data_IF_605976117696
#
_entry.id   IF_605976117696
#
_cell.length_a   1.000
_cell.length_b   1.000
_cell.length_c   1.000
_cell.angle_alpha   90.00
_cell.angle_beta   90.00
_cell.angle_gamma   90.00
#
_symmetry.space_group_name_H-M   'P 1'
#
loop_
_entity.id
_entity.type
_entity.pdbx_description
1 polymer ?
#
# COMPACT_ATOMS: atom_id res chain seq x y z
N UNK A 1 -34.73 91.72 -3.67
CA UNK A 1 -34.45 90.36 -3.71
C UNK A 1 -33.12 90.32 -2.89
N UNK A 2 -32.94 89.67 -1.90
CA UNK A 2 -31.74 89.13 -0.63
C UNK A 2 -31.20 88.59 -2.02
N UNK A 3 -29.51 88.95 -1.79
CA UNK A 3 -28.61 88.32 -2.27
C UNK A 3 -28.17 87.34 -1.65
N UNK A 4 -28.37 85.69 -2.84
CA UNK A 4 -28.41 84.75 -1.79
C UNK A 4 -26.42 84.59 -1.32
N UNK A 5 -26.15 83.69 -0.64
CA UNK A 5 -24.81 83.28 0.43
C UNK A 5 -24.13 82.00 -0.56
N UNK A 6 -22.77 82.73 -1.31
CA UNK A 6 -22.14 81.76 -1.81
C UNK A 6 -21.79 80.53 -0.74
N UNK A 7 -21.16 79.53 -1.85
CA UNK A 7 -21.23 78.41 -0.71
C UNK A 7 -19.77 78.09 -0.05
N UNK A 8 -19.04 78.85 -0.38
CA UNK A 8 -17.60 79.03 0.69
C UNK A 8 -17.67 79.69 1.53
N UNK A 9 -18.64 80.52 1.82
CA UNK A 9 -19.02 81.63 2.76
C UNK A 9 -19.79 81.01 3.84
N UNK A 10 -21.09 79.94 3.00
CA UNK A 10 -22.07 78.97 4.38
C UNK A 10 -21.02 78.27 4.82
N UNK A 11 -19.89 77.61 4.21
CA UNK A 11 -19.06 77.00 4.41
C UNK A 11 -18.14 77.23 6.24
N UNK A 12 -17.73 78.50 5.94
CA UNK A 12 -16.57 79.43 7.08
C UNK A 12 -17.89 79.90 8.02
N UNK A 13 -19.02 80.13 7.44
CA UNK A 13 -20.07 80.57 8.87
C UNK A 13 -20.31 79.39 9.39
N UNK A 14 -20.84 78.19 9.26
CA UNK A 14 -21.43 77.06 10.26
C UNK A 14 -20.15 76.07 10.26
N UNK A 15 -19.23 76.37 10.23
CA UNK A 15 -17.56 75.44 10.05
C UNK A 15 -17.83 74.18 9.55
N UNK A 16 -18.13 74.30 8.47
CA UNK A 16 -18.76 73.02 7.96
C UNK A 16 -17.96 72.43 7.07
N UNK A 17 -17.73 70.99 6.59
CA UNK A 17 -17.14 70.84 5.26
C UNK A 17 -17.82 70.98 4.26
N UNK A 18 -17.34 70.30 2.92
CA UNK A 18 -18.12 70.77 1.33
C UNK A 18 -19.21 69.62 1.46
N UNK A 19 -18.66 68.85 1.65
CA UNK A 19 -19.55 67.42 1.72
C UNK A 19 -20.73 67.68 2.67
N UNK A 20 -20.50 68.28 3.67
CA UNK A 20 -21.20 68.38 5.36
C UNK A 20 -22.76 69.60 4.47
N UNK A 21 -22.25 70.81 3.91
CA UNK A 21 -23.30 71.51 3.44
C UNK A 21 -24.04 70.86 2.10
N UNK A 22 -23.52 69.59 1.43
CA UNK A 22 -24.34 69.46 0.61
C UNK A 22 -24.96 68.23 1.03
N UNK A 23 -24.95 67.58 1.91
CA UNK A 23 -25.86 66.39 2.81
C UNK A 23 -27.03 67.94 3.50
N UNK A 24 -26.37 68.39 4.28
CA UNK A 24 -27.68 69.40 4.81
C UNK A 24 -28.65 70.30 3.73
N UNK A 25 -28.13 70.25 2.49
CA UNK A 25 -29.51 70.63 1.39
C UNK A 25 -29.91 69.40 0.79
N UNK A 26 -29.23 68.49 0.72
CA UNK A 26 -29.86 66.83 0.71
C UNK A 26 -31.20 66.55 1.47
N UNK A 27 -31.01 66.62 2.60
CA UNK A 27 -32.26 66.35 3.43
C UNK A 27 -32.55 67.69 4.48
N UNK A 28 -32.91 68.79 3.40
CA UNK A 28 -33.64 70.03 3.79
C UNK A 28 -33.21 70.72 4.59
N UNK A 29 -32.16 70.43 5.80
CA UNK A 29 -31.39 71.65 6.87
C UNK A 29 -30.95 72.46 5.93
N UNK A 30 -30.83 73.00 4.70
CA UNK A 30 -30.34 74.19 4.44
C UNK A 30 -31.16 74.36 2.92
N UNK A 31 -31.67 75.44 2.31
CA UNK A 31 -31.95 75.41 1.52
C UNK A 31 -31.35 76.48 0.77
N UNK A 32 -31.29 75.87 -0.84
CA UNK A 32 -30.77 76.21 -2.09
C UNK A 32 -31.38 76.68 -2.75
N UNK A 33 -31.35 77.77 -3.04
CA UNK A 33 -32.01 78.35 -4.30
C UNK A 33 -31.39 78.22 -5.74
N UNK A 34 -32.37 78.96 -6.67
CA UNK A 34 -32.23 78.17 -8.18
C UNK A 34 -31.10 78.65 -9.14
N UNK A 35 -30.32 79.50 -8.49
CA UNK A 35 -29.26 80.77 -8.84
C UNK A 35 -27.71 79.75 -7.96
N UNK A 36 -28.21 78.72 -7.45
CA UNK A 36 -27.10 77.61 -7.19
C UNK A 36 -26.66 78.50 -5.44
N UNK A 37 -27.00 79.79 -5.07
CA UNK A 37 -26.70 80.36 -3.85
C UNK A 37 -27.72 79.81 -2.77
N UNK A 38 -27.44 79.58 -1.64
CA UNK A 38 -28.37 79.46 -0.77
C UNK A 38 -29.04 80.60 0.38
N UNK A 39 -30.06 80.10 0.44
CA UNK A 39 -31.13 81.41 1.17
C UNK A 39 -30.16 81.87 2.80
N UNK A 40 -30.37 83.16 2.82
CA UNK A 40 -29.53 83.79 3.62
C UNK A 40 -30.76 83.62 5.25
N UNK A 41 -32.03 83.47 5.29
CA UNK A 41 -32.87 83.37 6.18
C UNK A 41 -32.48 81.75 6.70
N UNK A 42 -32.25 80.41 6.18
CA UNK A 42 -31.81 79.45 6.06
C UNK A 42 -30.70 78.73 6.90
N UNK A 43 -28.99 80.30 6.56
CA UNK A 43 -28.13 80.34 6.78
C UNK A 43 -28.13 80.59 8.57
N UNK A 44 -28.92 81.82 8.42
CA UNK A 44 -29.13 82.61 9.92
C UNK A 44 -29.60 82.04 10.39
N UNK A 45 -30.49 80.94 10.57
CA UNK A 45 -31.69 80.04 11.32
C UNK A 45 -30.99 79.05 11.51
N UNK A 46 -29.82 78.07 11.14
CA UNK A 46 -28.66 77.58 11.51
C UNK A 46 -27.62 78.03 12.49
N UNK A 47 -27.28 79.18 12.01
CA UNK A 47 -26.31 80.29 12.83
C UNK A 47 -26.63 80.59 14.09
N UNK A 48 -27.82 80.61 14.35
CA UNK A 48 -28.50 81.00 15.82
C UNK A 48 -28.86 79.93 16.84
N UNK A 49 -28.72 79.03 16.24
CA UNK A 49 -28.94 77.16 16.96
C UNK A 49 -27.76 76.17 16.20
N UNK A 50 -26.61 76.80 16.18
CA UNK A 50 -25.25 75.72 15.48
C UNK A 50 -25.57 74.39 15.89
N UNK A 51 -25.67 74.42 17.56
CA UNK A 51 -25.60 73.12 18.41
C UNK A 51 -26.67 71.66 18.04
N UNK A 52 -27.96 72.66 17.70
CA UNK A 52 -28.91 72.19 17.13
C UNK A 52 -29.01 71.36 15.71
N UNK A 53 -28.37 72.31 14.93
CA UNK A 53 -28.18 72.39 13.65
C UNK A 53 -27.22 70.83 13.19
N UNK A 54 -25.95 70.89 14.34
CA UNK A 54 -24.98 70.09 14.16
C UNK A 54 -25.41 68.69 14.62
N UNK A 55 -26.63 68.61 15.87
CA UNK A 55 -26.92 67.27 15.48
C UNK A 55 -28.07 66.95 15.07
N UNK A 56 -28.89 67.89 13.95
CA UNK A 56 -29.59 67.39 13.15
C UNK A 56 -28.60 66.85 12.13
N UNK A 57 -27.74 67.66 11.40
CA UNK A 57 -26.82 66.82 10.48
C UNK A 57 -26.08 65.62 10.50
N UNK A 58 -25.69 65.41 12.15
CA UNK A 58 -25.19 64.24 12.55
C UNK A 58 -26.01 62.97 12.25
N UNK A 59 -27.28 63.35 12.57
CA UNK A 59 -28.37 62.52 12.42
C UNK A 59 -28.54 62.19 11.34
N UNK A 60 -28.55 62.69 10.14
CA UNK A 60 -28.97 62.44 8.79
C UNK A 60 -27.19 61.96 7.98
N UNK A 61 -26.07 61.59 8.57
CA UNK A 61 -24.96 60.72 8.16
C UNK A 61 -25.25 59.76 7.71
N UNK A 62 -24.93 59.10 6.61
CA UNK A 62 -25.26 58.15 6.38
C UNK A 62 -23.79 57.51 6.43
N UNK A 63 -23.80 55.68 6.90
CA UNK A 63 -23.52 55.43 7.73
C UNK A 63 -23.22 53.66 6.98
N UNK A 64 -21.88 53.39 6.78
CA UNK A 64 -22.10 51.99 6.62
C UNK A 64 -22.52 51.06 7.82
N UNK A 65 -22.54 49.29 7.05
CA UNK A 65 -22.97 48.48 8.20
C UNK A 65 -22.09 47.97 9.38
N UNK A 66 -20.87 48.58 9.12
CA UNK A 66 -19.36 48.78 10.17
C UNK A 66 -19.58 50.02 11.01
N UNK A 67 -20.05 51.06 10.64
CA UNK A 67 -20.05 52.14 11.38
C UNK A 67 -20.97 52.35 11.88
N UNK A 68 -22.53 51.66 11.25
CA UNK A 68 -23.51 52.11 12.34
C UNK A 68 -23.72 50.78 13.23
N UNK A 69 -22.80 49.47 13.19
CA UNK A 69 -22.36 48.97 14.20
C UNK A 69 -21.78 49.28 15.57
N UNK A 70 -20.91 49.75 14.82
CA UNK A 70 -19.60 50.83 16.07
C UNK A 70 -20.02 51.60 16.81
N UNK A 71 -21.29 52.91 16.36
CA UNK A 71 -22.58 53.66 16.95
C UNK A 71 -23.19 52.89 17.99
N UNK A 72 -23.92 51.45 17.28
CA UNK A 72 -24.40 50.86 18.63
C UNK A 72 -23.59 49.71 19.51
N UNK A 73 -22.25 50.26 19.56
CA UNK A 73 -21.01 49.22 20.11
C UNK A 73 -21.58 47.39 20.32
N UNK A 74 -21.95 47.46 18.73
CA UNK A 74 -22.31 45.88 18.01
C UNK A 74 -21.18 45.49 17.45
N UNK A 75 -21.05 43.76 16.89
CA UNK A 75 -20.79 43.45 15.79
C UNK A 75 -21.92 43.89 14.45
N UNK A 76 -20.82 43.83 13.35
CA UNK A 76 -21.37 44.16 11.85
C UNK A 76 -22.62 43.12 11.92
N UNK A 77 -22.44 41.51 12.10
CA UNK A 77 -22.99 40.64 11.75
C UNK A 77 -24.11 40.67 12.68
N UNK A 78 -24.39 41.26 13.74
CA UNK A 78 -25.83 41.59 14.77
C UNK A 78 -26.06 42.82 14.09
N UNK A 79 -25.56 43.67 14.42
CA UNK A 79 -26.19 44.81 13.25
C UNK A 79 -27.16 44.32 12.04
N UNK A 80 -26.45 43.34 11.36
CA UNK A 80 -27.46 43.37 9.77
C UNK A 80 -28.65 42.43 10.51
N UNK A 81 -28.68 41.84 11.35
CA UNK A 81 -29.31 40.73 11.81
C UNK A 81 -30.45 41.33 12.43
N UNK A 82 -29.68 42.45 13.51
CA UNK A 82 -31.04 43.82 14.27
C UNK A 82 -31.74 44.47 12.79
N UNK A 83 -31.07 44.92 12.50
CA UNK A 83 -31.50 45.56 10.92
C UNK A 83 -32.69 45.10 10.04
N UNK A 84 -32.29 43.72 9.85
CA UNK A 84 -33.22 42.89 8.87
C UNK A 84 -34.54 42.54 9.73
N UNK A 85 -34.47 41.84 11.20
CA UNK A 85 -35.73 42.25 12.14
C UNK A 85 -36.64 43.21 12.03
N UNK A 86 -36.20 44.04 11.72
CA UNK A 86 -36.58 45.65 12.24
C UNK A 86 -37.14 46.04 10.93
N UNK A 87 -36.57 45.39 9.91
CA UNK A 87 -37.17 45.90 8.47
C UNK A 87 -36.25 47.25 8.30
N UNK A 88 -35.02 47.69 8.74
CA UNK A 88 -34.72 48.77 8.17
C UNK A 88 -34.10 47.89 7.01
N UNK A 89 -34.17 49.30 6.18
CA UNK A 89 -33.31 49.11 4.86
C UNK A 89 -32.65 50.58 4.37
N UNK A 90 -30.95 50.12 3.67
CA UNK A 90 -30.57 50.83 3.36
C UNK A 90 -31.25 52.15 2.28
N UNK A 91 -30.69 53.05 3.13
CA UNK A 91 -31.11 54.40 1.98
C UNK A 91 -30.52 54.04 0.52
N UNK A 92 -29.19 53.97 0.54
CA UNK A 92 -28.04 53.94 -0.78
C UNK A 92 -27.21 52.82 -0.85
N UNK A 93 -27.48 52.54 -1.90
CA UNK A 93 -27.06 50.71 -1.98
C UNK A 93 -25.70 51.43 -3.56
N UNK A 94 -24.40 50.87 -2.91
CA UNK A 94 -23.14 51.11 -3.66
C UNK A 94 -22.93 49.90 -4.12
N UNK A 95 -21.76 49.58 -5.14
CA UNK A 95 -20.44 48.86 -5.38
C UNK A 95 -19.68 49.83 -5.70
N UNK A 96 -18.49 49.20 -4.07
CA UNK A 96 -17.34 49.24 -4.36
C UNK A 96 -16.37 48.58 -4.40
N UNK A 97 -15.40 48.68 -5.37
CA UNK A 97 -14.49 47.59 -5.88
C UNK A 97 -13.27 47.74 -4.47
N UNK A 98 -12.99 46.60 -3.81
CA UNK A 98 -12.21 46.68 -2.56
C UNK A 98 -11.51 45.34 -2.96
N UNK A 99 -10.28 44.97 -2.90
CA UNK A 99 -9.27 43.95 -2.86
C UNK A 99 -9.64 43.10 -4.11
N UNK A 100 -10.11 44.11 -5.31
CA UNK A 100 -10.11 43.15 -6.76
C UNK A 100 -11.65 42.65 -6.66
N UNK A 101 -12.44 42.88 -5.85
CA UNK A 101 -14.04 42.03 -5.68
C UNK A 101 -14.93 43.34 -5.53
N UNK A 102 -15.96 43.41 -6.35
CA UNK A 102 -16.90 44.30 -6.35
C UNK A 102 -17.51 44.01 -5.05
N UNK A 103 -17.94 44.80 -4.08
CA UNK A 103 -18.71 44.76 -2.90
C UNK A 103 -20.02 45.57 -2.98
N UNK A 104 -21.06 45.14 -2.59
CA UNK A 104 -21.82 46.18 -2.22
C UNK A 104 -22.27 46.48 -1.02
N UNK A 105 -22.01 47.72 -1.26
CA UNK A 105 -22.52 48.36 0.12
C UNK A 105 -23.63 48.84 0.38
N UNK A 106 -24.27 48.65 1.56
CA UNK A 106 -25.33 49.78 1.79
C UNK A 106 -25.41 50.62 3.03
N UNK A 107 -25.60 51.95 2.39
CA UNK A 107 -25.98 53.27 3.56
C UNK A 107 -27.20 53.40 4.30
N UNK A 108 -26.96 53.19 5.75
CA UNK A 108 -28.10 53.71 6.81
C UNK A 108 -27.90 55.24 7.05
N UNK A 109 -29.03 56.10 7.09
CA UNK A 109 -29.28 56.94 7.82
C UNK A 109 -28.87 56.64 9.61
N UNK A 110 -27.86 57.83 9.99
CA UNK A 110 -27.88 57.46 11.40
C UNK A 110 -28.90 57.35 12.40
N UNK A 111 -29.38 58.19 12.25
CA UNK A 111 -30.71 58.72 12.88
C UNK A 111 -31.86 57.53 12.95
N UNK A 112 -31.82 56.79 11.90
CA UNK A 112 -32.72 55.33 12.04
C UNK A 112 -31.70 54.13 12.49
N UNK A 113 -30.40 54.08 12.58
CA UNK A 113 -29.23 53.65 13.12
C UNK A 113 -29.58 53.43 14.59
N UNK A 114 -29.58 54.65 15.20
CA UNK A 114 -29.40 55.17 16.63
C UNK A 114 -31.41 54.52 17.05
N UNK A 115 -32.37 54.66 16.24
CA UNK A 115 -33.08 54.27 16.78
C UNK A 115 -33.60 52.52 17.10
N UNK A 116 -32.46 51.73 16.59
CA UNK A 116 -32.07 50.41 17.17
C UNK A 116 -31.59 50.01 18.28
N UNK A 117 -31.16 51.34 18.88
CA UNK A 117 -30.22 51.20 20.17
C UNK A 117 -30.96 49.63 21.29
N UNK A 118 -32.56 50.34 21.17
CA UNK A 118 -32.93 49.28 22.42
C UNK A 118 -33.22 47.78 21.93
N UNK A 119 -32.92 47.71 20.51
CA UNK A 119 -33.10 46.25 19.83
C UNK A 119 -31.50 45.94 20.14
N UNK A 120 -30.80 46.72 19.96
CA UNK A 120 -29.31 46.18 20.09
C UNK A 120 -29.06 46.07 21.73
N UNK A 121 -29.21 46.62 22.51
CA UNK A 121 -29.38 46.43 23.96
C UNK A 121 -30.17 45.06 24.29
N UNK A 122 -31.12 44.80 23.88
CA UNK A 122 -32.19 43.48 24.33
C UNK A 122 -31.26 42.39 23.77
N UNK A 123 -30.95 42.84 22.02
CA UNK A 123 -30.19 41.17 21.90
C UNK A 123 -28.75 40.93 22.15
N UNK A 124 -27.54 42.02 23.10
CA UNK A 124 -26.95 41.66 23.78
C UNK A 124 -27.54 41.22 25.13
N UNK A 125 -28.38 41.52 25.91
CA UNK A 125 -28.70 40.46 27.26
C UNK A 125 -29.60 39.29 26.82
N UNK A 126 -30.42 39.13 25.71
CA UNK A 126 -31.27 37.70 25.34
C UNK A 126 -29.65 36.78 25.25
N UNK A 127 -28.23 37.49 24.49
CA UNK A 127 -27.55 36.20 24.38
C UNK A 127 -26.49 36.15 25.78
N UNK A 128 -26.34 37.22 26.41
CA UNK A 128 -25.72 37.23 27.80
C UNK A 128 -26.21 36.21 28.89
N UNK A 129 -27.94 35.87 28.56
CA UNK A 129 -28.51 34.91 29.31
C UNK A 129 -28.52 33.79 28.77
N UNK A 130 -28.56 33.77 27.49
CA UNK A 130 -28.07 32.66 26.36
C UNK A 130 -26.94 31.53 27.11
N UNK A 131 -25.76 32.12 27.11
CA UNK A 131 -24.20 32.17 27.02
C UNK A 131 -24.50 31.59 28.59
N UNK A 132 -25.08 32.26 29.46
CA UNK A 132 -25.40 31.50 31.29
C UNK A 132 -25.76 30.11 31.09
N UNK A 133 -26.96 30.30 30.48
CA UNK A 133 -27.54 28.69 30.37
C UNK A 133 -26.64 27.80 29.57
N UNK A 134 -26.03 28.07 28.88
CA UNK A 134 -25.26 26.79 28.40
C UNK A 134 -24.37 26.48 28.90
N UNK A 135 -23.95 27.80 29.31
CA UNK A 135 -22.56 27.29 30.75
C UNK A 135 -22.94 26.63 31.87
N UNK A 136 -24.40 26.60 32.60
CA UNK A 136 -24.95 25.84 33.24
C UNK A 136 -24.78 24.92 32.69
N UNK A 137 -25.65 24.57 31.56
CA UNK A 137 -26.24 22.86 30.81
C UNK A 137 -24.62 22.34 30.89
N UNK A 138 -23.33 22.95 30.35
CA UNK A 138 -22.10 22.55 30.45
C UNK A 138 -21.68 21.82 31.55
N UNK A 139 -21.67 22.55 32.55
CA UNK A 139 -21.61 22.16 34.21
C UNK A 139 -22.47 21.02 34.72
N UNK A 140 -23.56 21.24 33.92
CA UNK A 140 -24.40 20.11 34.97
C UNK A 140 -23.85 18.46 33.96
N UNK A 141 -23.30 18.70 32.68
CA UNK A 141 -23.25 17.73 31.39
C UNK A 141 -21.53 17.36 32.51
N UNK A 142 -21.15 18.40 32.54
CA UNK A 142 -19.42 18.00 33.34
C UNK A 142 -19.79 17.13 34.19
N UNK A 143 -20.84 17.61 35.36
CA UNK A 143 -20.74 17.23 37.25
C UNK A 143 -21.52 15.23 36.76
N UNK A 144 -22.06 15.46 35.49
CA UNK A 144 -22.86 14.00 35.52
C UNK A 144 -21.77 12.77 35.06
N UNK A 145 -21.11 13.56 34.02
CA UNK A 145 -20.12 12.68 33.30
C UNK A 145 -18.60 12.20 34.48
N UNK A 146 -18.37 13.33 35.03
CA UNK A 146 -17.60 13.26 36.23
C UNK A 146 -17.86 12.05 37.57
N UNK A 147 -19.24 12.17 37.84
CA UNK A 147 -19.85 11.08 38.70
C UNK A 147 -19.69 9.85 37.64
N UNK A 148 -20.34 9.89 36.95
CA UNK A 148 -20.33 8.51 35.74
C UNK A 148 -19.11 7.84 35.87
N UNK A 149 -17.68 8.66 35.29
CA UNK A 149 -16.74 8.28 35.71
C UNK A 149 -16.17 7.54 36.81
N UNK A 150 -16.42 8.49 37.63
CA UNK A 150 -16.13 7.76 39.26
C UNK A 150 -17.21 6.83 39.60
N UNK A 151 -17.76 6.62 39.37
CA UNK A 151 -18.96 5.10 39.48
C UNK A 151 -18.22 3.99 39.07
N UNK A 152 -17.49 4.10 37.52
CA UNK A 152 -16.98 3.11 36.57
C UNK A 152 -15.48 3.19 37.49
N UNK A 153 -14.36 4.06 38.00
CA UNK A 153 -13.25 3.56 38.46
C UNK A 153 -13.58 3.19 40.05
N UNK A 154 -14.79 3.28 41.02
CA UNK A 154 -14.78 2.58 41.80
C UNK A 154 -14.99 1.34 41.44
N UNK A 155 -16.05 0.71 40.35
CA UNK A 155 -16.32 -0.58 40.09
C UNK A 155 -15.50 -1.17 39.68
N UNK A 156 -14.37 -0.64 38.45
CA UNK A 156 -13.15 -1.60 37.81
C UNK A 156 -12.04 -1.92 39.35
N UNK A 157 -11.91 -0.75 40.37
CA UNK A 157 -11.43 -1.18 41.43
C UNK A 157 -11.68 -1.86 42.14
N UNK A 158 -12.96 -2.35 42.60
CA UNK A 158 -13.60 -3.43 43.73
C UNK A 158 -13.50 -4.65 42.50
N UNK A 159 -13.62 -4.52 41.31
CA UNK A 159 -13.36 -5.82 40.39
C UNK A 159 -11.50 -5.97 40.46
N UNK A 160 -10.90 -4.85 40.44
CA UNK A 160 -9.20 -5.38 40.52
C UNK A 160 -8.76 -6.42 41.92
N UNK A 161 -9.05 -5.53 42.56
CA UNK A 161 -9.49 -6.02 44.08
C UNK A 161 -9.88 -7.84 44.28
N UNK A 162 -10.85 -7.68 43.87
CA UNK A 162 -11.56 -9.72 43.54
C UNK A 162 -10.83 -10.47 42.45
N UNK A 163 -10.56 -9.72 41.74
CA UNK A 163 -9.46 -10.47 40.63
C UNK A 163 -8.20 -10.40 40.88
N UNK A 164 -7.70 -9.73 41.53
CA UNK A 164 -6.32 -10.22 41.79
C UNK A 164 -5.87 -11.46 42.54
N UNK A 165 -4.59 -11.60 41.86
CA UNK A 165 -4.00 -13.20 42.41
C UNK A 165 -3.82 -13.27 43.98
N UNK A 166 -4.90 -14.44 44.82
CA UNK A 166 -3.97 -14.40 46.54
C UNK A 166 -2.69 -15.29 45.78
N UNK A 167 -1.90 -15.43 46.90
CA UNK A 167 -0.46 -15.81 47.39
C UNK A 167 -0.62 -17.50 46.59
N UNK A 168 -1.30 -18.31 47.11
CA UNK A 168 -1.61 -19.29 46.22
C UNK A 168 -2.44 -19.61 45.31
N UNK A 169 -2.64 -18.41 44.20
CA UNK A 169 -3.57 -18.51 43.17
C UNK A 169 -2.27 -19.47 42.28
N UNK A 170 -3.33 -19.70 40.94
CA UNK A 170 -2.99 -20.10 39.97
C UNK A 170 -1.54 -19.87 39.27
N UNK A 171 -0.77 -20.54 38.79
CA UNK A 171 0.55 -19.51 38.12
C UNK A 171 -0.01 -19.23 36.67
N UNK A 172 -0.54 -19.60 36.05
CA UNK A 172 -0.72 -18.58 34.65
C UNK A 172 -1.67 -17.37 35.10
N UNK A 173 -2.48 -17.05 36.21
CA UNK A 173 -3.61 -16.25 36.94
C UNK A 173 -2.33 -15.11 37.46
N UNK A 174 -1.11 -15.60 37.95
CA UNK A 174 -0.11 -14.83 38.31
C UNK A 174 0.57 -13.90 37.30
N UNK A 175 1.08 -14.58 36.04
CA UNK A 175 1.73 -14.08 34.74
C UNK A 175 0.99 -13.24 33.99
N UNK A 176 -0.70 -13.67 33.72
CA UNK A 176 -1.39 -12.91 33.35
C UNK A 176 -1.76 -11.30 33.97
N UNK A 177 -1.95 -11.75 35.40
CA UNK A 177 -1.40 -10.20 36.14
C UNK A 177 -0.48 -9.25 36.04
N UNK A 178 0.81 -10.16 36.41
CA UNK A 178 1.90 -9.36 36.03
C UNK A 178 1.75 -8.61 34.81
N UNK A 179 1.53 -9.73 33.59
CA UNK A 179 1.87 -8.98 32.09
C UNK A 179 0.69 -7.98 32.36
N UNK A 180 -0.48 -7.94 32.82
CA UNK A 180 -2.01 -6.41 32.60
C UNK A 180 -1.38 -5.82 33.40
N UNK A 181 -0.69 -5.83 34.57
CA UNK A 181 0.19 -4.71 35.60
C UNK A 181 1.12 -3.87 34.98
N UNK A 182 2.01 -4.66 34.45
CA UNK A 182 2.73 -4.11 33.31
C UNK A 182 2.35 -2.89 32.03
N UNK A 183 1.55 -3.75 31.51
CA UNK A 183 0.95 -2.85 30.64
C UNK A 183 -0.02 -1.79 31.21
N UNK A 184 -0.75 -1.84 32.00
CA UNK A 184 -1.20 -0.55 32.65
C UNK A 184 -0.55 0.89 33.03
N UNK A 185 0.77 0.38 33.77
CA UNK A 185 1.88 0.94 34.56
C UNK A 185 2.54 1.53 33.22
N UNK A 186 2.65 0.72 32.60
CA UNK A 186 3.44 1.17 31.23
C UNK A 186 5.29 0.90 31.33
N UNK A 187 5.33 -0.16 32.72
CA UNK A 187 7.11 -0.43 33.32
C UNK A 187 7.35 -2.01 32.62
N UNK A 188 8.39 -2.20 32.45
CA UNK A 188 8.72 -2.98 31.96
C UNK A 188 10.09 -3.34 32.95
N UNK A 189 10.22 -4.06 34.16
CA UNK A 189 11.52 -4.59 34.46
C UNK A 189 12.13 -5.25 33.84
N UNK A 190 13.18 -5.48 34.16
CA UNK A 190 14.68 -6.38 33.12
C UNK A 190 13.90 -7.38 33.52
N UNK A 191 14.00 -8.14 34.82
CA UNK A 191 13.78 -10.01 34.86
C UNK A 191 12.20 -9.73 34.06
N UNK A 192 11.53 -9.32 34.77
CA UNK A 192 9.75 -9.36 33.36
C UNK A 192 9.61 -9.14 32.09
N UNK A 193 10.76 -8.68 31.49
CA UNK A 193 10.80 -7.44 30.11
C UNK A 193 10.35 -9.18 28.93
N UNK A 194 10.69 -10.52 29.53
CA UNK A 194 10.57 -11.38 28.68
C UNK A 194 8.44 -11.46 28.43
N UNK A 195 7.71 -11.23 29.04
CA UNK A 195 6.65 -11.49 29.00
C UNK A 195 6.04 -10.30 27.74
N UNK A 196 6.26 -9.28 28.06
CA UNK A 196 6.17 -8.16 26.69
C UNK A 196 6.21 -8.95 25.15
N UNK A 197 7.23 -9.81 25.11
CA UNK A 197 7.26 -11.02 23.78
C UNK A 197 6.20 -12.10 23.65
N UNK A 198 5.75 -12.32 24.83
CA UNK A 198 5.11 -13.40 24.98
C UNK A 198 3.07 -12.57 24.98
N UNK A 199 2.43 -13.11 23.67
CA UNK A 199 1.18 -12.49 24.00
C UNK A 199 0.05 -13.45 23.88
N UNK A 200 -0.53 -12.73 24.81
CA UNK A 200 -1.71 -13.69 25.43
C UNK A 200 -2.83 -12.74 25.54
N UNK A 201 -4.05 -13.49 24.88
CA UNK A 201 -5.34 -12.32 24.47
C UNK A 201 -5.92 -12.52 25.67
N UNK A 202 -6.01 -12.85 27.04
CA UNK A 202 -6.27 -13.02 27.89
C UNK A 202 -5.89 -11.08 29.31
N UNK A 203 -5.13 -10.97 28.65
CA UNK A 203 -4.25 -9.87 29.58
C UNK A 203 -4.89 -8.96 29.32
N UNK A 204 -4.88 -8.40 27.13
CA UNK A 204 -6.27 -7.05 27.34
C UNK A 204 -7.26 -6.62 28.02
N UNK A 205 -8.57 -7.74 28.59
CA UNK A 205 -9.30 -7.66 29.27
C UNK A 205 -8.81 -6.78 30.80
N UNK A 206 -7.63 -7.52 31.37
CA UNK A 206 -7.23 -7.24 32.46
C UNK A 206 -6.95 -6.00 32.60
N UNK A 207 -5.93 -5.19 31.54
CA UNK A 207 -5.18 -3.81 31.18
C UNK A 207 -6.02 -2.99 31.39
N UNK A 208 -7.52 -3.34 30.29
CA UNK A 208 -8.64 -2.16 30.11
C UNK A 208 -9.10 -2.09 31.61
N UNK A 209 -9.44 -3.27 32.66
CA UNK A 209 -10.27 -2.98 33.76
C UNK A 209 -8.77 -2.07 34.85
N UNK A 210 -7.92 -2.12 34.46
CA UNK A 210 -6.86 -1.69 35.59
C UNK A 210 -6.84 -0.27 35.25
N UNK A 211 -6.89 -0.13 33.59
CA UNK A 211 -6.64 1.72 33.45
C UNK A 211 -8.50 2.23 34.09
N UNK A 212 -9.32 1.53 33.55
CA UNK A 212 -10.83 2.16 33.93
C UNK A 212 -10.57 2.10 35.79
N UNK A 213 -10.18 1.43 36.43
CA UNK A 213 -9.92 1.81 38.00
C UNK A 213 -9.29 2.96 38.03
N UNK A 214 -8.40 3.44 37.07
CA UNK A 214 -7.36 4.60 37.28
C UNK A 214 -6.57 4.46 38.27
N UNK A 215 -6.30 3.81 39.14
CA UNK A 215 -5.00 3.53 39.81
C UNK A 215 -3.46 4.37 39.54
N UNK A 216 -2.78 4.95 40.61
CA UNK A 216 -1.79 5.71 40.50
C UNK A 216 -0.51 4.59 39.88
N UNK A 217 0.23 5.46 39.22
CA UNK A 217 1.04 4.43 38.99
C UNK A 217 2.28 3.78 39.98
N UNK A 218 2.06 4.70 40.82
CA UNK A 218 2.47 4.41 42.23
C UNK A 218 2.31 2.73 43.14
N UNK A 219 1.05 2.74 42.84
CA UNK A 219 0.02 1.38 43.30
C UNK A 219 0.15 0.85 42.48
N UNK A 220 0.13 0.65 40.92
CA UNK A 220 0.50 -0.47 39.89
C UNK A 220 1.80 -0.82 40.51
N UNK A 221 2.91 0.10 40.67
CA UNK A 221 4.51 -0.51 40.90
C UNK A 221 4.51 -1.18 42.06
N UNK A 222 3.89 -0.86 43.08
CA UNK A 222 3.86 -1.44 44.37
C UNK A 222 2.97 -3.08 44.13
N UNK A 223 1.34 -3.04 43.34
CA UNK A 223 1.46 -4.32 42.73
C UNK A 223 2.39 -5.13 42.13
N UNK A 224 3.26 -4.24 40.93
CA UNK A 224 3.82 -5.34 40.33
C UNK A 224 5.37 -5.79 41.15
N UNK A 225 5.47 -5.18 42.43
CA UNK A 225 6.67 -5.30 43.56
C UNK A 225 6.30 -6.78 43.67
N UNK A 226 5.06 -7.07 44.23
CA UNK A 226 4.36 -8.04 45.45
C UNK A 226 4.44 -8.92 44.09
N UNK A 227 4.34 -9.00 43.01
CA UNK A 227 4.23 -10.12 42.30
C UNK A 227 5.56 -10.76 41.52
N UNK A 228 6.13 -9.73 41.69
CA UNK A 228 7.54 -9.65 41.01
C UNK A 228 8.74 -11.06 41.37
N UNK A 229 8.44 -11.56 42.06
CA UNK A 229 9.86 -12.41 42.30
C UNK A 229 9.02 -14.03 42.27
N UNK A 230 8.04 -14.25 42.29
CA UNK A 230 6.96 -15.73 41.57
C UNK A 230 6.67 -15.21 40.56
N UNK A 231 6.41 -14.35 39.74
CA UNK A 231 6.30 -14.07 37.75
C UNK A 231 7.79 -14.39 37.52
N UNK A 232 8.99 -13.96 37.81
CA UNK A 232 10.42 -14.53 37.31
C UNK A 232 10.83 -16.00 37.43
N UNK A 233 10.66 -16.47 39.09
CA UNK A 233 10.37 -18.16 38.78
C UNK A 233 9.11 -18.94 37.90
N UNK A 234 8.11 -18.31 37.81
CA UNK A 234 7.17 -18.69 37.23
C UNK A 234 7.39 -18.73 35.15
N UNK A 235 7.87 -17.24 34.71
CA UNK A 235 8.96 -17.51 33.40
C UNK A 235 9.98 -18.72 33.41
N UNK A 236 10.76 -18.73 34.32
CA UNK A 236 11.25 -19.73 34.32
C UNK A 236 10.98 -21.16 34.23
N UNK A 237 9.50 -21.02 34.21
CA UNK A 237 9.18 -23.02 33.88
C UNK A 237 8.77 -22.56 32.92
N UNK A 238 8.40 -21.67 32.18
CA UNK A 238 7.75 -21.19 30.91
C UNK A 238 8.41 -22.17 29.77
N UNK A 239 7.61 -23.34 29.29
CA UNK A 239 7.96 -24.18 28.10
C UNK A 239 7.60 -23.49 26.41
N UNK A 240 9.06 -23.20 25.57
CA UNK A 240 8.69 -22.83 24.40
C UNK A 240 7.84 -23.60 24.26
N UNK A 241 6.48 -22.95 22.78
CA UNK A 241 5.99 -23.80 21.91
C UNK A 241 6.91 -25.33 21.52
N UNK A 242 7.65 -24.75 20.43
CA UNK A 242 8.56 -25.74 19.61
C UNK A 242 9.31 -26.59 20.34
N UNK A 243 9.47 -27.01 21.91
CA UNK A 243 9.91 -27.37 22.76
C UNK A 243 8.07 -28.71 23.46
N UNK A 244 7.30 -27.91 24.22
CA UNK A 244 6.42 -28.77 24.25
C UNK A 244 5.79 -29.47 23.24
N UNK A 245 5.54 -28.88 21.94
CA UNK A 245 4.66 -29.70 20.80
C UNK A 245 6.26 -31.34 20.44
N UNK A 246 7.13 -30.98 20.92
CA UNK A 246 8.25 -32.03 20.57
C UNK A 246 7.86 -33.00 21.73
N UNK A 247 7.75 -32.73 22.52
CA UNK A 247 7.27 -33.66 23.73
C UNK A 247 6.07 -34.44 24.19
N UNK A 248 5.24 -33.69 23.47
CA UNK A 248 3.49 -33.99 23.03
C UNK A 248 3.22 -34.58 22.25
N UNK A 249 4.30 -34.78 21.45
CA UNK A 249 3.73 -34.77 20.23
C UNK A 249 2.49 -34.68 19.20
N UNK A 250 1.87 -33.84 19.64
CA UNK A 250 0.96 -32.70 18.70
C UNK A 250 1.28 -31.31 18.98
N UNK A 251 0.94 -30.48 17.67
CA UNK A 251 1.18 -28.88 17.77
C UNK A 251 0.26 -28.36 19.33
N UNK A 252 0.80 -27.49 19.56
CA UNK A 252 0.26 -26.24 20.99
C UNK A 252 -1.18 -26.07 20.50
N UNK A 253 -1.92 -25.72 18.97
CA UNK A 253 -3.19 -25.64 18.56
C UNK A 253 -3.83 -26.89 19.10
N UNK A 254 -3.72 -27.82 19.26
CA UNK A 254 -4.53 -29.38 18.69
C UNK A 254 -4.65 -28.87 21.09
N UNK A 255 -3.83 -28.63 21.58
CA UNK A 255 -4.36 -28.27 23.36
C UNK A 255 -5.74 -27.71 23.76
N UNK A 256 -6.58 -28.41 24.00
CA UNK A 256 -7.58 -27.20 24.92
C UNK A 256 -7.23 -26.27 25.64
N UNK A 257 -8.78 -25.40 25.22
CA UNK A 257 -8.32 -23.85 25.87
C UNK A 257 -8.36 -23.56 27.06
N UNK A 258 -9.16 -24.80 27.79
CA UNK A 258 -8.72 -24.53 29.23
C UNK A 258 -7.66 -25.14 30.23
N UNK A 259 -6.57 -25.72 29.46
CA UNK A 259 -5.35 -25.92 30.14
C UNK A 259 -4.55 -24.64 30.80
N UNK A 260 -3.48 -25.15 31.32
CA UNK A 260 -2.88 -24.00 32.09
C UNK A 260 -1.87 -23.50 31.19
N UNK A 261 -1.99 -22.58 30.32
CA UNK A 261 -0.73 -22.16 29.59
C UNK A 261 -0.81 -20.33 29.61
N UNK A 262 0.26 -19.70 28.85
CA UNK A 262 0.27 -18.42 28.95
C UNK A 262 0.43 -18.00 27.64
N UNK A 263 0.00 -17.60 26.78
CA UNK A 263 -0.20 -17.50 24.86
C UNK A 263 -0.22 -19.21 25.02
N UNK A 264 1.39 -19.80 24.22
CA UNK A 264 1.19 -20.66 23.42
C UNK A 264 2.64 -21.41 24.51
N UNK A 265 2.52 -21.04 25.65
CA UNK A 265 3.64 -21.74 26.30
C UNK A 265 2.69 -22.17 27.57
N UNK A 266 3.49 -23.30 27.59
CA UNK A 266 3.06 -24.30 28.77
C UNK A 266 4.43 -24.21 29.99
N UNK A 267 3.53 -24.96 31.54
CA UNK A 267 4.53 -24.92 31.99
C UNK A 267 5.46 -26.02 32.76
N UNK A 268 6.32 -25.80 32.93
CA UNK A 268 7.45 -27.19 33.03
C UNK A 268 6.91 -28.61 33.58
N UNK A 269 6.29 -28.38 34.55
CA UNK A 269 6.03 -28.91 36.14
C UNK A 269 4.59 -30.14 35.02
N UNK A 270 3.66 -29.27 34.44
CA UNK A 270 2.55 -29.53 34.12
C UNK A 270 2.62 -30.47 32.83
N UNK A 271 3.57 -30.03 31.74
CA UNK A 271 4.25 -30.69 30.54
C UNK A 271 4.47 -32.10 31.00
N UNK A 272 5.65 -32.02 31.87
CA UNK A 272 5.85 -33.21 32.63
C UNK A 272 5.09 -34.22 32.82
N UNK A 273 3.82 -33.51 34.05
CA UNK A 273 2.96 -34.63 34.64
C UNK A 273 1.61 -35.12 33.13
N UNK A 274 1.36 -34.58 31.95
CA UNK A 274 1.01 -34.61 30.74
C UNK A 274 1.67 -35.91 30.15
N UNK A 275 3.00 -35.18 29.91
CA UNK A 275 3.32 -36.35 29.29
C UNK A 275 3.85 -37.51 30.09
N UNK A 276 4.27 -37.82 31.14
CA UNK A 276 4.70 -39.00 32.63
C UNK A 276 2.90 -39.79 32.02
N UNK A 277 1.82 -38.93 32.33
CA UNK A 277 0.16 -39.70 32.41
C UNK A 277 -0.44 -38.97 31.25
N UNK A 278 -0.23 -39.47 29.53
CA UNK A 278 -0.96 -38.87 28.84
C UNK A 278 -2.36 -39.03 29.12
N UNK A 279 -3.21 -37.66 28.88
CA UNK A 279 -4.84 -38.06 29.15
C UNK A 279 -4.94 -38.35 28.10
N UNK A 280 -6.57 -38.93 28.04
CA UNK A 280 -7.05 -39.47 26.82
C UNK A 280 -7.31 -38.51 25.54
N UNK A 281 -7.76 -37.44 25.28
CA UNK A 281 -7.60 -35.98 24.53
C UNK A 281 -5.80 -35.93 24.21
N UNK A 282 -5.03 -36.29 24.53
CA UNK A 282 -3.70 -36.04 24.14
C UNK A 282 -3.53 -37.43 23.42
N UNK A 283 -3.93 -38.62 23.95
CA UNK A 283 -3.90 -39.86 22.86
C UNK A 283 -4.51 -39.98 21.42
N UNK A 284 -5.64 -39.46 21.70
CA UNK A 284 -6.59 -39.42 20.44
C UNK A 284 -5.64 -38.27 19.33
N UNK A 285 -5.41 -36.97 20.04
CA UNK A 285 -4.52 -36.14 19.37
C UNK A 285 -3.84 -36.47 18.86
N UNK A 286 -2.60 -37.46 19.67
CA UNK A 286 -1.82 -38.36 18.87
C UNK A 286 -1.96 -39.52 17.77
N UNK A 287 -3.13 -39.72 17.96
CA UNK A 287 -3.36 -41.03 17.19
C UNK A 287 -4.19 -40.53 15.77
N UNK A 288 -5.03 -39.33 15.77
CA UNK A 288 -5.31 -38.46 14.73
C UNK A 288 -4.08 -38.22 13.47
N UNK A 289 -2.84 -37.46 14.91
CA UNK A 289 -1.92 -36.81 13.79
C UNK A 289 -1.25 -37.85 13.22
N UNK A 290 -0.59 -39.46 13.93
CA UNK A 290 -0.22 -40.15 12.99
C UNK A 290 -1.19 -40.52 11.72
N UNK A 291 -2.61 -40.74 12.01
CA UNK A 291 -3.25 -40.85 11.09
C UNK A 291 -2.86 -40.25 10.27
N UNK A 292 -2.88 -38.36 9.83
CA UNK A 292 -2.26 -37.92 9.14
C UNK A 292 -1.27 -37.95 8.79
N UNK A 293 -0.48 -38.15 9.28
CA UNK A 293 1.35 -38.51 8.55
C UNK A 293 1.17 -40.11 7.76
N UNK A 294 0.34 -40.67 8.11
CA UNK A 294 0.38 -41.84 7.45
C UNK A 294 -0.59 -41.69 6.29
N UNK A 295 -1.37 -40.75 6.12
CA UNK A 295 -2.50 -40.62 4.86
C UNK A 295 -1.29 -39.52 3.88
N UNK A 296 -0.86 -38.70 4.76
CA UNK A 296 0.31 -38.02 3.90
C UNK A 296 1.33 -38.98 2.93
N UNK A 297 1.80 -40.23 3.80
CA UNK A 297 2.58 -40.46 3.49
C UNK A 297 2.18 -42.04 2.50
N UNK A 298 1.35 -42.11 2.32
CA UNK A 298 0.46 -42.94 1.51
C UNK A 298 0.05 -42.29 0.28
N UNK A 299 -0.14 -41.05 0.50
CA UNK A 299 -0.31 -39.94 -0.92
C UNK A 299 0.52 -40.17 -1.41
N UNK A 300 2.02 -39.23 -1.02
CA UNK A 300 3.12 -39.55 -1.73
C UNK A 300 3.93 -40.71 -2.74
N UNK A 301 3.62 -41.98 -1.66
CA UNK A 301 3.49 -42.87 -2.45
C UNK A 301 2.98 -43.53 -3.54
N UNK A 302 1.54 -43.24 -3.67
CA UNK A 302 0.65 -43.12 -4.51
C UNK A 302 1.21 -42.31 -5.53
N UNK A 303 1.62 -41.17 -5.50
CA UNK A 303 1.94 -40.56 -6.82
C UNK A 303 3.69 -40.47 -7.60
N UNK A 304 4.66 -41.09 -6.16
CA UNK A 304 5.68 -42.15 -7.02
C UNK A 304 5.48 -43.25 -7.85
N UNK A 305 4.18 -44.06 -7.63
CA UNK A 305 4.46 -45.18 -8.28
C UNK A 305 3.49 -44.80 -9.26
N UNK A 306 2.37 -43.77 -9.14
CA UNK A 306 1.79 -43.52 -10.71
C UNK A 306 3.08 -42.98 -11.45
N UNK A 307 3.70 -42.31 -11.18
CA UNK A 307 5.27 -41.37 -12.00
C UNK A 307 6.03 -42.58 -12.38
N UNK A 308 6.14 -44.03 -11.53
CA UNK A 308 7.34 -44.84 -12.12
C UNK A 308 6.41 -45.76 -13.22
N UNK A 309 4.87 -45.70 -12.70
CA UNK A 309 4.21 -46.22 -13.71
C UNK A 309 3.93 -46.03 -15.16
N UNK A 310 3.99 -44.42 -14.89
CA UNK A 310 3.98 -43.86 -16.34
C UNK A 310 5.11 -43.83 -17.14
N UNK A 311 6.24 -43.63 -16.39
CA UNK A 311 7.57 -43.67 -16.79
C UNK A 311 8.11 -45.09 -17.92
N UNK A 312 7.67 -46.18 -17.00
CA UNK A 312 7.44 -47.67 -17.35
C UNK A 312 6.72 -47.79 -18.77
N UNK A 313 5.48 -47.19 -18.60
CA UNK A 313 4.43 -47.76 -19.80
C UNK A 313 5.43 -46.70 -21.03
N UNK A 314 5.64 -45.31 -20.79
CA UNK A 314 6.79 -44.68 -22.00
C UNK A 314 7.69 -45.61 -22.38
N UNK A 315 8.83 -45.88 -21.54
CA UNK A 315 9.26 -46.26 -22.11
C UNK A 315 9.14 -48.20 -22.97
N UNK A 316 8.00 -48.58 -22.64
CA UNK A 316 7.68 -49.95 -23.55
C UNK A 316 6.89 -49.30 -24.73
N UNK A 317 6.49 -48.06 -24.28
CA UNK A 317 5.78 -48.01 -26.01
C UNK A 317 7.12 -47.20 -26.82
N UNK A 318 8.42 -46.64 -26.43
CA UNK A 318 9.52 -46.31 -27.19
C UNK A 318 10.11 -47.44 -27.63
N UNK A 319 10.43 -48.73 -26.66
CA UNK A 319 10.93 -49.64 -27.50
C UNK A 319 9.81 -50.85 -28.60
N UNK A 320 8.66 -50.43 -27.86
CA UNK A 320 8.01 -51.06 -29.26
C UNK A 320 8.11 -50.38 -30.68
N UNK A 321 7.97 -48.98 -30.43
CA UNK A 321 8.47 -48.27 -31.91
C UNK A 321 9.71 -48.78 -32.43
N UNK A 322 10.81 -48.90 -31.40
CA UNK A 322 11.98 -49.22 -31.90
C UNK A 322 11.99 -50.48 -32.30
N UNK A 323 11.22 -51.34 -32.25
CA UNK A 323 11.05 -52.62 -33.04
C UNK A 323 10.13 -53.01 -34.05
N UNK A 324 9.24 -52.37 -34.05
CA UNK A 324 8.41 -52.03 -35.44
C UNK A 324 9.30 -51.14 -36.86
N UNK A 325 10.11 -50.43 -35.91
CA UNK A 325 10.92 -49.50 -37.14
C UNK A 325 11.90 -50.46 -38.10
N UNK A 326 12.47 -51.39 -37.44
CA UNK A 326 13.20 -52.11 -38.34
C UNK A 326 12.85 -52.88 -39.52
N UNK A 327 12.92 -53.15 -40.38
CA UNK A 327 12.62 -53.48 -42.01
C UNK A 327 13.53 -54.06 -42.06
N UNK A 328 14.24 -55.64 -42.34
CA UNK A 328 15.06 -56.02 -42.82
C UNK A 328 15.36 -55.72 -44.40
N UNK A 329 16.59 -56.02 -45.04
CA UNK A 329 16.83 -55.54 -46.74
C UNK A 329 15.87 -56.50 -47.29
N UNK A 330 15.22 -57.82 -46.46
CA UNK A 330 14.89 -58.61 -47.53
C UNK A 330 13.29 -58.71 -47.19
N UNK A 331 12.73 -58.20 -46.52
CA UNK A 331 11.29 -57.41 -46.30
C UNK A 331 11.30 -56.06 -47.31
N UNK A 332 12.05 -55.48 -47.07
CA UNK A 332 12.01 -53.88 -48.29
C UNK A 332 12.40 -54.46 -49.49
N UNK A 333 13.14 -55.25 -50.36
CA UNK A 333 13.11 -56.44 -51.23
C UNK A 333 11.94 -56.50 -51.65
N UNK A 334 11.18 -57.80 -50.74
CA UNK A 334 9.97 -58.24 -50.72
C UNK A 334 9.18 -56.99 -51.60
N UNK A 335 8.64 -56.32 -50.59
CA UNK A 335 7.55 -55.41 -50.34
C UNK A 335 7.93 -54.15 -52.05
N UNK A 336 9.01 -54.29 -52.54
CA UNK A 336 9.39 -53.34 -54.12
C UNK A 336 9.95 -54.12 -54.80
N UNK A 337 9.53 -55.82 -54.68
CA UNK A 337 10.21 -56.60 -55.67
C UNK A 337 11.13 -56.31 -56.35
N UNK A 338 12.36 -56.06 -55.73
CA UNK A 338 13.68 -55.71 -56.35
C UNK A 338 14.72 -56.65 -55.58
N UNK A 339 15.36 -57.00 -56.16
CA UNK A 339 16.76 -57.96 -55.46
C UNK A 339 17.24 -57.59 -53.94
N UNK A 340 17.33 -58.10 -53.13
CA UNK A 340 17.88 -57.63 -51.53
C UNK A 340 19.02 -56.62 -52.13
N UNK A 341 20.23 -57.24 -52.96
CA UNK A 341 21.27 -56.72 -52.96
C UNK A 341 21.21 -55.28 -53.29
N UNK A 342 20.48 -55.30 -54.79
CA UNK A 342 20.07 -53.31 -55.15
C UNK A 342 19.26 -52.58 -54.01
N UNK A 343 18.63 -52.84 -53.21
CA UNK A 343 17.74 -52.95 -51.92
C UNK A 343 18.95 -52.31 -50.90
N UNK A 344 20.25 -52.81 -50.41
CA UNK A 344 21.04 -53.00 -49.48
C UNK A 344 22.52 -51.99 -50.03
N UNK A 345 22.13 -51.49 -51.41
CA UNK A 345 23.45 -50.27 -52.34
C UNK A 345 21.95 -49.16 -52.31
N UNK A 346 20.89 -49.29 -52.36
CA UNK A 346 20.31 -47.87 -51.97
C UNK A 346 19.69 -47.11 -51.14
N UNK A 347 20.30 -48.50 -49.86
CA UNK A 347 19.93 -48.24 -48.79
C UNK A 347 20.30 -46.65 -48.08
N UNK A 348 19.39 -45.55 -47.37
CA UNK A 348 19.55 -44.60 -46.66
C UNK A 348 20.58 -44.90 -46.18
N UNK A 349 21.30 -43.49 -46.02
CA UNK A 349 22.75 -43.13 -45.26
C UNK A 349 23.07 -43.29 -43.47
N UNK A 350 21.21 -43.30 -42.89
CA UNK A 350 21.49 -44.37 -41.86
C UNK A 350 21.99 -45.31 -41.99
N UNK A 351 22.09 -46.24 -42.81
CA UNK A 351 22.38 -47.59 -42.87
C UNK A 351 21.08 -48.67 -42.08
N UNK A 352 19.64 -47.98 -42.32
CA UNK A 352 18.73 -49.00 -41.79
C UNK A 352 17.58 -48.31 -42.14
N UNK A 353 16.35 -49.43 -42.92
CA UNK A 353 15.23 -48.88 -43.21
C UNK A 353 14.45 -48.72 -41.76
N UNK A 354 13.88 -47.23 -42.53
CA UNK A 354 12.65 -47.28 -41.20
C UNK A 354 10.89 -47.31 -41.89
N UNK A 355 10.24 -47.64 -41.31
CA UNK A 355 8.90 -47.83 -41.33
C UNK A 355 8.18 -46.46 -42.10
N UNK A 356 8.85 -45.61 -41.46
CA UNK A 356 8.33 -43.96 -42.12
C UNK A 356 9.10 -43.57 -43.32
N UNK A 357 10.27 -44.17 -43.50
CA UNK A 357 10.78 -44.20 -45.20
C UNK A 357 10.51 -45.07 -45.88
N UNK A 358 10.21 -45.97 -45.71
CA UNK A 358 9.64 -46.96 -46.46
C UNK A 358 7.93 -46.70 -47.02
N UNK A 359 7.50 -46.23 -45.54
CA UNK A 359 5.94 -45.82 -46.18
C UNK A 359 5.58 -44.52 -47.52
N UNK A 360 7.02 -43.27 -47.21
CA UNK A 360 7.41 -42.70 -48.33
C UNK A 360 7.84 -42.82 -49.53
N UNK A 361 8.77 -44.06 -49.40
CA UNK A 361 8.79 -44.34 -51.04
C UNK A 361 7.57 -45.13 -51.46
N UNK A 362 6.89 -45.54 -50.56
CA UNK A 362 5.69 -46.57 -51.43
C UNK A 362 4.73 -45.30 -51.62
N UNK A 363 4.68 -44.08 -51.22
CA UNK A 363 3.50 -42.55 -51.26
C UNK A 363 4.12 -42.14 -52.43
N UNK A 364 5.65 -42.28 -52.82
CA UNK A 364 6.41 -41.21 -53.56
C UNK A 364 6.46 -41.86 -55.05
N UNK A 365 6.95 -43.22 -55.15
CA UNK A 365 6.92 -44.06 -56.35
C UNK A 365 8.02 -43.39 -57.09
N UNK A 366 9.77 -43.59 -56.61
CA UNK A 366 10.33 -42.74 -57.50
C UNK A 366 10.80 -43.86 -58.27
N UNK A 367 11.42 -43.03 -59.67
CA UNK A 367 11.30 -43.58 -60.78
C UNK A 367 12.38 -44.96 -60.46
N UNK A 368 13.18 -44.86 -59.64
CA UNK A 368 13.95 -45.99 -59.51
C UNK A 368 13.50 -47.44 -58.84
N UNK A 369 12.49 -46.94 -58.38
CA UNK A 369 11.76 -48.20 -57.77
C UNK A 369 10.85 -48.96 -58.84
N UNK A 370 10.73 -48.38 -60.25
CA UNK A 370 9.67 -49.73 -60.76
C UNK A 370 10.30 -50.70 -61.29
N UNK A 371 11.97 -51.01 -61.86
CA UNK A 371 12.18 -52.24 -62.43
C UNK A 371 13.75 -52.00 -61.91
N UNK A 372 14.32 -53.54 -61.55
CA UNK A 372 15.81 -54.00 -61.09
C UNK A 372 16.58 -52.42 -62.28
N UNK A 373 16.72 -52.83 -63.78
CA UNK A 373 17.57 -51.65 -64.49
C UNK A 373 17.18 -50.10 -63.83
N UNK A 374 16.29 -49.70 -63.89
CA UNK A 374 16.03 -48.30 -62.85
C UNK A 374 16.88 -47.98 -61.69
N UNK A 375 16.62 -49.57 -60.88
CA UNK A 375 17.18 -49.04 -59.61
C UNK A 375 18.69 -48.91 -59.76
N UNK A 376 19.54 -50.20 -60.63
CA UNK A 376 21.09 -50.37 -60.78
C UNK A 376 21.55 -49.18 -61.51
N UNK A 377 20.73 -48.24 -62.52
CA UNK A 377 21.00 -46.85 -63.03
C UNK A 377 20.86 -45.79 -61.81
N UNK A 378 19.95 -45.51 -61.04
CA UNK A 378 20.15 -44.73 -59.93
C UNK A 378 21.31 -45.50 -58.98
N UNK A 379 22.04 -46.37 -58.68
CA UNK A 379 23.11 -46.50 -57.73
C UNK A 379 24.44 -46.27 -58.49
N UNK A 380 24.10 -46.67 -59.97
CA UNK A 380 25.59 -45.77 -60.92
C UNK A 380 25.26 -43.97 -61.05
N UNK A 381 24.31 -43.37 -60.53
CA UNK A 381 24.26 -41.92 -60.79
C UNK A 381 25.07 -41.91 -59.32
N UNK A 382 24.09 -42.38 -57.87
CA UNK A 382 24.95 -41.73 -56.92
C UNK A 382 26.08 -42.12 -56.70
N UNK A 383 26.75 -43.28 -57.54
CA UNK A 383 27.94 -43.75 -57.41
C UNK A 383 28.94 -42.70 -57.80
N UNK A 384 28.35 -42.20 -59.34
CA UNK A 384 28.95 -41.10 -60.14
C UNK A 384 29.34 -39.95 -58.88
N UNK A 385 27.75 -39.87 -58.57
CA UNK A 385 27.82 -38.49 -57.59
C UNK A 385 28.75 -38.33 -57.04
N UNK A 386 28.82 -39.31 -55.99
CA UNK A 386 29.52 -39.68 -54.76
C UNK A 386 31.37 -39.48 -55.30
N UNK A 387 31.73 -39.77 -56.68
CA UNK A 387 32.77 -39.69 -57.12
C UNK A 387 33.43 -38.73 -57.82
N UNK A 388 32.42 -37.82 -58.08
CA UNK A 388 32.38 -36.16 -58.39
C UNK A 388 32.54 -35.15 -57.04
N UNK A 389 31.75 -35.60 -56.36
CA UNK A 389 31.52 -35.01 -54.75
C UNK A 389 32.93 -35.15 -53.94
N UNK A 390 33.40 -36.06 -54.00
CA UNK A 390 34.76 -36.63 -53.73
C UNK A 390 36.11 -35.79 -54.12
N UNK A 391 35.74 -35.72 -55.26
CA UNK A 391 37.01 -35.13 -56.35
C UNK A 391 36.95 -33.20 -56.20
N UNK A 392 35.05 -32.77 -55.84
CA UNK A 392 35.19 -31.54 -55.70
C UNK A 392 35.84 -31.37 -54.20
N UNK A 393 35.52 -32.24 -53.11
CA UNK A 393 36.30 -32.09 -51.92
C UNK A 393 37.75 -32.58 -52.12
N UNK A 394 38.09 -32.86 -52.62
CA UNK A 394 39.85 -33.09 -52.90
C UNK A 394 39.98 -31.52 -52.93
N UNK A 395 40.11 -31.33 -54.24
CA UNK A 395 39.78 -29.91 -54.71
C UNK A 395 39.59 -28.54 -54.27
N UNK A 396 38.86 -28.74 -53.24
CA UNK A 396 38.38 -28.20 -51.93
C UNK A 396 39.62 -27.96 -50.79
N UNK A 397 39.42 -29.02 -50.62
CA UNK A 397 40.80 -29.05 -49.57
C UNK A 397 42.23 -28.88 -50.14
N UNK A 398 42.32 -29.00 -51.27
CA UNK A 398 43.69 -28.75 -51.87
C UNK A 398 43.87 -27.15 -52.01
N UNK A 399 42.50 -26.44 -52.38
CA UNK A 399 42.51 -24.46 -52.24
C UNK A 399 42.76 -24.26 -51.20
N UNK A 400 42.17 -24.98 -49.98
CA UNK A 400 42.58 -24.60 -48.61
C UNK A 400 44.22 -25.08 -48.44
N UNK A 401 44.73 -25.65 -48.68
CA UNK A 401 46.19 -26.26 -48.36
C UNK A 401 47.19 -24.92 -49.01
N UNK A 402 46.52 -24.86 -49.98
CA UNK A 402 47.38 -23.78 -50.98
C UNK A 402 47.08 -21.78 -50.54
N UNK A 403 46.09 -21.76 -49.77
CA UNK A 403 45.67 -20.66 -48.53
C UNK A 403 46.12 -20.71 -47.63
N UNK A 404 46.36 -21.68 -47.09
CA UNK A 404 47.33 -21.93 -45.68
C UNK A 404 49.00 -22.16 -45.70
N UNK A 405 49.48 -22.63 -47.13
CA UNK A 405 51.14 -22.15 -47.62
C UNK A 405 51.59 -21.04 -47.76
N UNK A 406 50.19 -20.12 -48.47
CA UNK A 406 50.61 -18.97 -48.78
C UNK A 406 50.42 -17.80 -47.79
N UNK A 407 49.46 -18.25 -46.41
CA UNK A 407 49.24 -17.25 -45.26
C UNK A 407 50.30 -17.69 -44.60
N UNK A 408 51.39 -18.67 -44.39
CA UNK A 408 52.39 -18.84 -43.22
C UNK A 408 53.39 -18.87 -44.72
N UNK A 409 53.99 -19.09 -45.35
CA UNK A 409 55.38 -18.72 -46.62
C UNK A 409 55.77 -19.71 -46.84
N UNK A 410 55.15 -21.36 -46.36
CA UNK A 410 55.70 -22.26 -46.83
C UNK A 410 55.65 -23.09 -48.04
N UNK A 411 56.22 -23.88 -48.39
CA UNK A 411 56.01 -25.32 -49.59
C UNK A 411 54.85 -25.55 -49.16
N UNK A 412 53.42 -26.04 -50.25
CA UNK A 412 52.42 -26.56 -50.27
C UNK A 412 52.53 -28.24 -50.25
N UNK A 413 53.58 -28.67 -49.94
CA UNK A 413 53.62 -30.44 -49.58
C UNK A 413 54.49 -30.25 -47.75
N UNK A 414 54.53 -28.81 -47.47
CA UNK A 414 54.86 -29.13 -46.02
C UNK A 414 52.98 -29.16 -45.43
N UNK A 415 52.27 -28.42 -46.01
CA UNK A 415 50.77 -28.45 -45.52
C UNK A 415 50.22 -29.77 -45.52
N UNK A 416 49.73 -30.69 -44.59
CA UNK A 416 49.13 -31.59 -44.27
C UNK A 416 48.05 -31.85 -45.44
N UNK A 417 47.16 -33.15 -45.46
CA UNK A 417 46.58 -33.45 -46.62
C UNK A 417 45.25 -33.74 -45.90
N UNK A 418 44.64 -33.29 -44.59
CA UNK A 418 43.86 -33.00 -44.15
C UNK A 418 43.69 -31.64 -43.23
N UNK A 419 42.97 -30.96 -43.89
CA UNK A 419 43.45 -29.37 -43.21
C UNK A 419 41.77 -28.79 -43.59
N UNK A 420 41.87 -28.04 -41.81
CA UNK A 420 40.61 -27.28 -41.94
C UNK A 420 40.62 -25.64 -42.92
N UNK A 421 39.62 -25.28 -43.19
CA UNK A 421 39.30 -24.33 -44.03
C UNK A 421 39.88 -23.24 -43.10
N UNK A 422 40.86 -22.26 -44.58
CA UNK A 422 41.73 -21.36 -43.84
C UNK A 422 40.57 -20.08 -43.82
N UNK A 423 39.99 -19.71 -42.49
CA UNK A 423 39.25 -18.72 -42.30
C UNK A 423 40.15 -17.29 -41.84
N UNK A 424 39.96 -16.13 -41.72
CA UNK A 424 40.66 -15.31 -41.57
C UNK A 424 40.97 -15.71 -39.73
N UNK A 425 40.36 -15.46 -38.87
CA UNK A 425 40.64 -15.88 -37.47
C UNK A 425 41.32 -17.44 -37.15
N UNK A 426 40.85 -18.32 -38.07
CA UNK A 426 41.56 -19.50 -37.99
C UNK A 426 43.26 -19.04 -38.20
N UNK A 427 43.50 -18.62 -39.51
CA UNK A 427 45.33 -18.00 -39.87
C UNK A 427 45.72 -16.91 -38.61
N UNK A 428 44.21 -16.33 -38.06
CA UNK A 428 45.13 -15.36 -37.42
C UNK A 428 45.34 -16.14 -35.97
N UNK A 429 45.01 -16.90 -35.59
CA UNK A 429 44.97 -18.19 -34.27
C UNK A 429 46.11 -18.87 -34.28
N UNK A 430 46.42 -19.03 -35.64
CA UNK A 430 47.47 -20.34 -35.90
C UNK A 430 49.00 -19.68 -35.80
N UNK A 431 48.58 -18.14 -36.81
CA UNK A 431 49.49 -17.34 -36.46
C UNK A 431 50.01 -17.24 -34.88
N UNK A 432 49.23 -16.66 -33.60
CA UNK A 432 49.87 -16.87 -32.49
C UNK A 432 50.28 -17.90 -31.83
N UNK A 433 50.22 -19.25 -32.31
CA UNK A 433 50.62 -20.60 -32.31
C UNK A 433 50.66 -21.47 -33.54
N UNK A 434 52.01 -20.73 -34.28
CA UNK A 434 52.25 -21.11 -35.52
C UNK A 434 52.42 -23.47 -35.13
N UNK A 435 51.33 -24.10 -36.17
CA UNK A 435 51.01 -25.42 -36.02
C UNK A 435 53.01 -26.16 -36.81
N UNK A 436 52.59 -26.97 -36.09
CA UNK A 436 54.30 -27.75 -36.31
C UNK A 436 54.81 -27.35 -37.85
N UNK A 437 54.16 -27.98 -38.71
CA UNK A 437 54.09 -27.58 -40.34
C UNK A 437 54.49 -26.42 -40.94
N UNK A 438 54.10 -25.49 -40.33
CA UNK A 438 54.62 -23.92 -40.52
C UNK A 438 55.65 -23.26 -39.62
N UNK A 439 56.22 -23.79 -38.70
CA UNK A 439 57.52 -23.44 -37.71
C UNK A 439 59.02 -24.10 -38.65
N UNK A 440 59.68 -22.67 -39.39
CA UNK A 440 60.68 -22.48 -39.93
C UNK A 440 61.38 -23.37 -39.17
N UNK A 441 61.93 -24.18 -39.23
CA UNK A 441 63.09 -24.75 -39.01
C UNK A 441 64.34 -23.52 -38.90
N UNK A 442 64.89 -23.03 -37.84
CA UNK A 442 66.54 -22.73 -37.67
C UNK A 442 67.04 -23.38 -38.20
N UNK A 443 67.75 -23.53 -39.28
CA UNK A 443 68.72 -23.94 -39.15
C UNK A 443 70.35 -23.67 -37.79
N UNK A 444 70.44 -25.27 -37.07
CA UNK A 444 72.15 -24.84 -36.36
C UNK A 444 72.99 -24.98 -36.96
#
# INVERSE_FOLDING_TARGET
MAKGLGRERVRELLGLAVWEVELAVETGLLRRLPDRTFDPVSVNTAQADLELFWRLLAAERRCNATEAAARLGISAESFRRIAAVAGLVPLVTREIKKYGRALTVGYYRAADVDALADHARADTELRAVARAVARSEAAKKAALTRRANLARATEARAEVEDTRPAPDADPIRVLLWTAAVMAAAGVWPGPLRLLRRLSDRRVDPLVLTLREARLPRAELEVMLAELAERSVELIGLLVPPAAGERELGVPVAMLPADLPRFGDHLLAPFLQEVVSSPPSWLLEARADRELEDAAHRQARRAIEEAYRRRTAAQAAVEEAVRVASRLSDETVAEIFGLSVEVIRLLRPKSGRWSAELVAQLFRHSPPWLRDETAARMEIDRRRRAAVTQARRRAATRLSWRRHWAEAFGVPLECVPEVIGRPTPGAIEAARRDPPRWARKETPG
#
